data_IF_388276506327
#
_entry.id   IF_388276506327
#
_cell.length_a   1.000
_cell.length_b   1.000
_cell.length_c   1.000
_cell.angle_alpha   90.00
_cell.angle_beta   90.00
_cell.angle_gamma   90.00
#
_symmetry.space_group_name_H-M   'P 1'
#
loop_
_entity.id
_entity.type
_entity.pdbx_description
1 polymer ?
#
# COMPACT_ATOMS: atom_id res chain seq x y z
N UNK A 1 22.07 -19.97 21.76
CA UNK A 1 22.02 -21.35 21.10
C UNK A 1 20.12 -21.60 20.88
N UNK A 2 19.62 -20.38 19.82
CA UNK A 2 18.29 -20.97 20.33
C UNK A 2 17.68 -20.27 19.19
N UNK A 3 17.01 -21.69 18.46
CA UNK A 3 15.53 -22.01 17.56
C UNK A 3 15.77 -21.16 16.20
N UNK A 4 16.63 -22.13 15.26
CA UNK A 4 16.18 -22.19 13.90
C UNK A 4 14.91 -22.49 13.95
N UNK A 5 13.88 -21.96 13.14
CA UNK A 5 12.64 -22.88 12.54
C UNK A 5 11.79 -21.74 12.23
N UNK A 6 11.70 -21.20 11.33
CA UNK A 6 10.56 -20.29 10.00
C UNK A 6 10.75 -20.63 8.67
N UNK A 7 11.46 -21.27 8.16
CA UNK A 7 11.70 -20.71 6.55
C UNK A 7 11.65 -21.57 5.99
N UNK A 8 11.26 -23.06 6.11
CA UNK A 8 10.80 -24.33 5.13
C UNK A 8 9.77 -24.66 4.54
N UNK A 9 8.32 -23.54 4.89
CA UNK A 9 7.37 -23.58 4.89
C UNK A 9 6.62 -23.17 3.43
N UNK A 10 7.20 -22.07 2.72
CA UNK A 10 6.17 -21.38 1.63
C UNK A 10 6.97 -21.79 0.59
N UNK A 11 7.12 -23.16 -0.01
CA UNK A 11 7.41 -23.90 -1.08
C UNK A 11 5.89 -24.35 -2.22
N UNK A 12 4.99 -24.74 -1.41
CA UNK A 12 4.39 -25.24 -2.46
C UNK A 12 2.76 -24.40 -3.05
N UNK A 13 2.65 -23.19 -2.95
CA UNK A 13 1.07 -22.75 -3.36
C UNK A 13 1.60 -21.64 -4.88
N UNK A 14 2.31 -22.62 -5.53
CA UNK A 14 2.75 -21.97 -6.94
C UNK A 14 2.17 -22.88 -8.33
N UNK A 15 0.86 -24.35 -7.75
CA UNK A 15 1.04 -24.85 -8.61
C UNK A 15 -0.72 -25.51 -8.81
N UNK A 16 -1.32 -24.49 -8.09
CA UNK A 16 -3.23 -24.66 -8.66
C UNK A 16 -3.76 -23.75 -9.55
N UNK A 17 -4.27 -24.23 -10.62
CA UNK A 17 -5.22 -23.99 -11.13
C UNK A 17 -4.58 -22.63 -13.01
N UNK A 18 -3.89 -22.95 -13.52
CA UNK A 18 -4.48 -22.80 -14.78
C UNK A 18 -5.28 -23.43 -14.86
N UNK A 19 -6.83 -22.97 -15.36
CA UNK A 19 -7.83 -23.54 -16.37
C UNK A 19 -8.55 -22.72 -16.88
N UNK A 20 -8.38 -21.93 -17.91
CA UNK A 20 -9.61 -21.81 -19.16
C UNK A 20 -9.69 -22.71 -19.38
N UNK A 21 -10.27 -23.06 -20.77
CA UNK A 21 -11.92 -22.19 -21.13
C UNK A 21 -13.32 -22.63 -21.47
N UNK A 22 -13.71 -21.47 -21.76
CA UNK A 22 -14.90 -21.55 -22.92
C UNK A 22 -16.14 -22.40 -22.20
N UNK A 23 -17.43 -21.55 -22.47
CA UNK A 23 -17.70 -21.67 -24.06
C UNK A 23 -19.35 -20.66 -24.14
N UNK A 24 -19.69 -19.97 -25.37
CA UNK A 24 -20.71 -19.05 -25.96
C UNK A 24 -21.73 -19.29 -25.51
N UNK A 25 -22.68 -17.87 -26.01
CA UNK A 25 -24.10 -17.74 -26.85
C UNK A 25 -25.28 -17.62 -26.25
N UNK A 26 -26.09 -16.94 -27.19
CA UNK A 26 -27.26 -16.70 -27.30
C UNK A 26 -27.80 -15.54 -26.08
N UNK A 27 -28.77 -14.40 -27.04
CA UNK A 27 -29.35 -14.00 -28.13
C UNK A 27 -30.35 -12.52 -27.51
N UNK A 28 -31.18 -12.81 -28.32
CA UNK A 28 -30.92 -11.18 -28.98
C UNK A 28 -32.42 -10.39 -28.94
N UNK A 29 -32.66 -8.70 -29.08
CA UNK A 29 -33.77 -8.12 -29.90
C UNK A 29 -34.10 -6.64 -29.48
N UNK A 30 -33.84 -5.70 -30.09
CA UNK A 30 -34.88 -4.88 -30.59
C UNK A 30 -35.61 -3.78 -29.86
N UNK A 31 -35.54 -2.43 -29.74
CA UNK A 31 -36.24 -1.63 -29.48
C UNK A 31 -34.83 0.26 -29.91
N UNK A 32 -35.49 -0.02 -31.26
CA UNK A 32 -35.29 1.45 -31.76
C UNK A 32 -36.08 2.41 -31.08
N UNK A 33 -36.15 3.63 -30.98
CA UNK A 33 -36.69 4.89 -30.55
C UNK A 33 -36.16 6.19 -30.86
N UNK A 34 -36.29 6.78 -31.75
CA UNK A 34 -35.85 8.48 -31.61
C UNK A 34 -35.12 8.82 -30.94
N UNK A 35 -34.15 9.96 -31.86
CA UNK A 35 -33.81 11.54 -31.64
C UNK A 35 -34.44 12.39 -30.64
N UNK A 36 -33.88 13.28 -30.02
CA UNK A 36 -33.46 14.46 -30.95
C UNK A 36 -32.38 15.06 -30.65
N UNK A 37 -31.83 15.80 -31.48
CA UNK A 37 -30.70 16.97 -31.49
C UNK A 37 -30.94 18.23 -31.07
N UNK A 38 -30.25 17.89 -28.91
CA UNK A 38 -30.56 19.02 -28.05
C UNK A 38 -29.20 19.53 -27.90
N UNK A 39 -28.98 20.37 -28.19
CA UNK A 39 -28.28 21.45 -27.66
C UNK A 39 -26.70 21.02 -27.56
N UNK A 40 -25.60 21.75 -28.18
CA UNK A 40 -25.03 23.28 -27.91
C UNK A 40 -25.30 23.56 -26.84
N UNK A 41 -24.55 23.39 -25.86
CA UNK A 41 -23.83 23.55 -24.20
C UNK A 41 -22.52 23.86 -24.86
N UNK A 42 -21.67 24.90 -24.64
CA UNK A 42 -20.32 25.20 -23.97
C UNK A 42 -19.78 24.05 -23.32
N UNK A 43 -19.66 23.24 -23.25
CA UNK A 43 -18.73 22.33 -22.33
C UNK A 43 -18.50 22.96 -20.94
N UNK A 44 -19.45 23.16 -19.75
CA UNK A 44 -18.48 23.52 -18.48
C UNK A 44 -18.03 22.84 -17.81
N UNK A 45 -16.43 22.87 -18.19
CA UNK A 45 -15.25 22.42 -17.64
C UNK A 45 -15.84 22.14 -16.03
N UNK A 46 -15.78 21.29 -15.20
CA UNK A 46 -15.77 21.22 -13.81
C UNK A 46 -14.75 22.33 -13.34
N UNK A 47 -14.74 22.76 -12.78
CA UNK A 47 -13.30 23.49 -12.06
C UNK A 47 -13.11 22.60 -10.99
N UNK A 48 -12.84 21.47 -11.02
CA UNK A 48 -12.90 20.32 -9.71
C UNK A 48 -12.20 19.55 -10.19
N UNK A 49 -11.02 19.78 -10.37
CA UNK A 49 -9.70 18.89 -9.44
C UNK A 49 -8.96 20.18 -9.25
N UNK A 50 -8.77 20.76 -7.95
CA UNK A 50 -8.48 21.28 -7.07
C UNK A 50 -7.83 20.44 -6.89
N UNK A 51 -6.27 20.56 -7.53
CA UNK A 51 -4.60 19.92 -6.91
C UNK A 51 -4.87 19.06 -6.11
N UNK A 52 -4.07 17.88 -5.95
CA UNK A 52 -4.14 16.80 -5.46
C UNK A 52 -3.55 17.43 -4.41
N UNK A 53 -3.66 17.81 -3.18
CA UNK A 53 -3.36 18.25 -1.76
C UNK A 53 -2.42 17.65 -1.60
N UNK A 54 -0.68 17.53 -1.65
CA UNK A 54 0.41 17.01 -1.37
C UNK A 54 0.19 16.01 -0.46
N UNK A 55 -0.44 15.17 -0.53
CA UNK A 55 -0.72 14.15 0.48
C UNK A 55 0.37 14.39 1.76
N UNK A 56 -0.14 14.85 3.11
CA UNK A 56 0.61 15.23 3.88
C UNK A 56 1.77 14.11 4.12
N UNK A 57 2.89 14.63 3.86
CA UNK A 57 3.52 13.20 4.20
C UNK A 57 3.69 12.66 5.34
N UNK A 58 2.85 11.77 5.80
CA UNK A 58 2.22 12.19 7.41
C UNK A 58 3.64 11.28 8.28
N UNK A 59 4.50 10.84 7.55
CA UNK A 59 5.90 10.33 7.97
C UNK A 59 7.22 11.11 7.23
N UNK A 60 7.90 11.80 8.34
CA UNK A 60 9.42 12.08 7.48
C UNK A 60 9.86 10.62 7.24
N UNK A 61 10.92 10.72 6.05
CA UNK A 61 11.99 9.83 5.51
C UNK A 61 12.33 9.10 6.60
N UNK A 62 12.92 9.32 7.41
CA UNK A 62 13.64 8.80 8.61
C UNK A 62 12.71 7.70 9.04
N UNK A 63 11.08 8.21 9.42
CA UNK A 63 10.06 7.31 9.95
C UNK A 63 9.93 6.26 8.89
N UNK A 64 9.57 6.63 7.78
CA UNK A 64 9.27 5.55 7.00
C UNK A 64 10.54 4.76 6.51
N UNK A 65 11.58 5.21 6.59
CA UNK A 65 12.86 4.01 6.39
C UNK A 65 12.86 3.42 7.95
N UNK A 66 12.59 3.84 9.01
CA UNK A 66 12.85 2.77 10.34
C UNK A 66 11.28 1.88 10.13
N UNK A 67 10.37 1.91 10.05
CA UNK A 67 9.26 1.53 9.22
C UNK A 67 9.49 0.18 8.33
N UNK A 68 10.31 1.03 7.12
CA UNK A 68 10.61 0.15 5.95
C UNK A 68 11.11 -1.19 6.85
N UNK A 69 12.77 -1.44 7.39
CA UNK A 69 13.37 -2.29 8.01
C UNK A 69 12.43 -2.97 9.17
N UNK A 70 11.80 -2.51 9.66
CA UNK A 70 10.74 -3.24 10.39
C UNK A 70 9.70 -3.57 9.84
N UNK A 71 9.03 -3.43 8.99
CA UNK A 71 8.05 -4.75 7.73
C UNK A 71 8.92 -5.58 7.21
N UNK A 72 10.31 -5.26 7.22
CA UNK A 72 11.55 -6.46 6.71
C UNK A 72 11.83 -7.35 7.31
N UNK A 73 11.36 -7.15 8.98
CA UNK A 73 11.23 -8.03 9.78
C UNK A 73 12.54 -7.39 10.94
N UNK A 74 13.35 -6.47 10.29
CA UNK A 74 14.45 -6.16 11.21
C UNK A 74 14.64 -5.73 12.72
N UNK A 75 15.22 -5.94 13.73
CA UNK A 75 15.04 -5.61 15.12
C UNK A 75 15.56 -4.46 15.31
N UNK A 76 15.34 -3.44 16.21
CA UNK A 76 15.49 -2.07 15.64
C UNK A 76 17.19 -1.60 16.15
N UNK A 77 18.13 -2.94 16.71
CA UNK A 77 19.55 -2.79 16.47
C UNK A 77 19.81 -2.91 15.00
N UNK A 78 19.62 -3.97 14.31
CA UNK A 78 19.94 -4.33 12.90
C UNK A 78 19.70 -3.09 12.43
N UNK A 79 18.63 -2.26 12.07
CA UNK A 79 18.41 -1.19 11.50
C UNK A 79 18.76 0.21 12.18
N UNK A 80 19.28 0.39 13.31
CA UNK A 80 20.19 0.85 13.87
C UNK A 80 21.82 0.73 13.13
N UNK A 81 22.10 -0.29 12.82
CA UNK A 81 23.23 -0.61 12.32
C UNK A 81 22.75 -0.17 10.33
N UNK A 82 22.28 -0.40 9.88
CA UNK A 82 21.68 -0.08 8.45
C UNK A 82 21.59 1.01 8.37
N UNK A 83 20.63 1.92 9.33
CA UNK A 83 20.60 3.59 9.01
C UNK A 83 21.85 4.32 9.11
N UNK A 84 23.15 3.79 10.10
CA UNK A 84 24.17 4.69 10.91
C UNK A 84 23.49 5.36 12.02
N UNK A 85 22.39 4.69 12.81
CA UNK A 85 22.05 5.37 14.07
C UNK A 85 22.25 4.90 15.33
N UNK A 86 21.97 5.39 16.37
CA UNK A 86 21.67 4.82 17.74
C UNK A 86 20.30 3.93 17.51
N UNK A 87 20.24 2.74 18.62
CA UNK A 87 19.27 2.56 18.36
C UNK A 87 17.75 2.71 19.33
N UNK A 88 18.20 3.83 20.22
CA UNK A 88 17.30 4.89 20.83
C UNK A 88 16.70 5.83 20.02
N UNK A 89 17.35 6.02 19.11
CA UNK A 89 17.19 6.87 17.94
C UNK A 89 16.35 5.91 16.96
N UNK A 90 16.13 5.16 16.78
CA UNK A 90 15.36 4.35 15.96
C UNK A 90 13.80 4.25 16.64
N UNK A 91 13.99 3.94 17.83
CA UNK A 91 13.18 3.88 18.74
C UNK A 91 12.21 5.21 18.37
N UNK A 92 12.81 6.09 19.15
CA UNK A 92 12.15 7.64 19.10
C UNK A 92 11.38 7.65 17.74
N UNK A 93 11.90 7.67 16.30
CA UNK A 93 11.81 7.81 15.18
C UNK A 93 10.22 6.97 15.35
N UNK A 94 10.62 5.34 15.24
CA UNK A 94 9.24 4.56 15.22
C UNK A 94 7.99 4.90 16.34
N UNK A 95 8.23 5.88 17.66
CA UNK A 95 7.12 6.24 18.40
C UNK A 95 7.07 7.46 18.07
N UNK A 96 7.35 8.08 16.99
CA UNK A 96 6.86 9.55 16.95
C UNK A 96 6.27 8.87 15.74
N UNK A 97 6.32 8.00 14.71
CA UNK A 97 5.22 7.64 13.11
C UNK A 97 4.09 6.71 14.26
N UNK A 98 4.57 6.08 15.63
CA UNK A 98 3.21 5.46 15.83
C UNK A 98 2.39 6.47 16.22
N UNK A 99 2.91 7.60 16.65
CA UNK A 99 1.78 9.00 17.08
C UNK A 99 1.49 9.53 15.92
N UNK A 100 2.23 9.89 14.61
CA UNK A 100 1.32 9.96 13.73
C UNK A 100 0.38 9.50 12.92
N UNK A 101 0.63 8.34 12.84
CA UNK A 101 -0.15 7.33 12.99
C UNK A 101 -1.30 7.08 13.49
N UNK A 102 -1.52 7.40 14.79
CA UNK A 102 -2.73 7.34 15.50
C UNK A 102 -2.60 5.93 15.96
N UNK A 103 -1.74 5.06 16.15
CA UNK A 103 -1.41 3.58 16.32
C UNK A 103 -0.82 2.95 17.25
N UNK A 104 -0.95 2.08 18.43
CA UNK A 104 -0.07 1.55 19.37
C UNK A 104 1.00 0.51 18.81
N UNK A 105 2.11 0.35 18.93
CA UNK A 105 3.02 -0.61 18.66
C UNK A 105 3.53 -0.51 17.39
N UNK A 106 4.89 -1.29 17.06
CA UNK A 106 5.06 -1.10 15.53
C UNK A 106 4.78 -1.94 14.15
N UNK A 107 4.38 -3.08 14.77
CA UNK A 107 3.15 -3.96 13.87
C UNK A 107 1.72 -2.95 13.15
N UNK A 108 1.38 -2.70 14.20
CA UNK A 108 0.15 -1.84 14.16
C UNK A 108 0.91 -0.26 12.64
N UNK A 109 1.57 -0.38 13.34
CA UNK A 109 1.82 1.00 12.61
C UNK A 109 2.40 0.78 11.34
N UNK A 110 3.36 -0.39 11.17
CA UNK A 110 3.63 -0.89 9.84
C UNK A 110 2.07 -1.33 8.96
N UNK A 111 1.41 -2.13 9.90
CA UNK A 111 0.36 -1.99 8.82
C UNK A 111 -0.59 -1.04 8.68
N UNK A 112 -0.89 0.24 9.34
CA UNK A 112 -1.58 1.50 8.70
C UNK A 112 -0.68 2.32 8.06
N UNK A 113 0.64 2.33 7.61
CA UNK A 113 2.15 2.87 6.96
C UNK A 113 1.28 1.97 5.69
N UNK A 114 1.28 0.74 5.29
CA UNK A 114 1.10 -0.10 4.48
C UNK A 114 -0.30 0.38 3.43
N UNK A 115 -1.45 0.39 4.76
CA UNK A 115 -2.81 1.05 3.96
C UNK A 115 -3.03 2.00 3.70
N UNK A 116 -2.04 3.35 3.88
CA UNK A 116 -2.38 4.41 4.14
C UNK A 116 -0.96 4.99 2.33
N UNK A 117 -0.93 3.40 1.79
CA UNK A 117 0.25 4.04 1.29
C UNK A 117 1.80 4.77 1.19
N UNK A 118 1.78 4.95 2.26
CA UNK A 118 3.04 5.00 3.23
C UNK A 118 4.54 4.90 2.75
N UNK A 119 4.51 3.83 2.57
CA UNK A 119 5.24 2.86 2.36
C UNK A 119 5.27 2.55 1.10
N UNK A 120 6.03 2.54 0.38
CA UNK A 120 5.83 1.88 -1.05
C UNK A 120 6.56 0.18 -0.76
N UNK A 121 5.24 -0.37 -1.07
CA UNK A 121 5.40 -1.92 -0.14
C UNK A 121 6.51 -2.51 -1.49
N UNK A 122 7.42 -2.95 -0.32
CA UNK A 122 8.72 -4.15 -0.87
C UNK A 122 8.72 -4.54 -1.86
N UNK A 123 9.05 -3.34 -3.08
CA UNK A 123 8.75 -4.07 -4.88
C UNK A 123 10.56 -4.48 -4.41
N UNK A 124 10.32 -5.56 -4.98
CA UNK A 124 11.63 -6.60 -5.02
C UNK A 124 12.03 -6.11 -6.12
#
# INVERSE_FOLDING_TARGET
MTALRRLSAYRPLLQASLQAPSTPLSGPLSGSLSTPLSALHPPIAPLTSLSALPAAKALSDRQAACLYWSAAGKTSWETSRILGVSESTVNFHLRNACAKLGVRGRRAAVVAALRQGLLDAVTA
#
